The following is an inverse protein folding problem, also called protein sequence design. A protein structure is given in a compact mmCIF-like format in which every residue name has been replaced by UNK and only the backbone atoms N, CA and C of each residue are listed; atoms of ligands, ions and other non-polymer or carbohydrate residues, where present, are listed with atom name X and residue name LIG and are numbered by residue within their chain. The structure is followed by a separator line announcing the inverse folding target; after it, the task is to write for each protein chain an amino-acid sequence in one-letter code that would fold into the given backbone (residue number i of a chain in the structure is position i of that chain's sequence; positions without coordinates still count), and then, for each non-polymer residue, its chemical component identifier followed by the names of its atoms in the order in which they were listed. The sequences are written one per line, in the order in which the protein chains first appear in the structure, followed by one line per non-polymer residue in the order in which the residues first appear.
data_IF_528172250097
#
_entry.id   IF_528172250097
#
_cell.length_a   1.000
_cell.length_b   1.000
_cell.length_c   1.000
_cell.angle_alpha   90.00
_cell.angle_beta   90.00
_cell.angle_gamma   90.00
#
_symmetry.space_group_name_H-M   'P 1'
#
loop_
_entity.id
_entity.type
_entity.pdbx_description
1 polymer ?
#
# COMPACT_ATOMS: atom_id res chain seq x y z
N UNK A 1 2.25 7.20 -1.07
CA UNK A 1 0.97 7.40 -2.68
C UNK A 1 0.18 7.80 -0.91
N UNK A 2 -1.09 7.90 -1.45
CA UNK A 2 -2.60 7.94 -0.71
C UNK A 2 -3.46 7.54 -2.24
N UNK A 3 -4.11 6.39 -1.41
CA UNK A 3 -5.14 5.39 -2.13
C UNK A 3 -6.78 5.95 -1.52
N UNK A 4 -8.03 6.78 -2.43
CA UNK A 4 -8.93 6.55 -1.43
C UNK A 4 -9.45 5.20 -1.70
N UNK A 5 -10.22 4.86 -0.45
CA UNK A 5 -10.93 3.61 -0.47
C UNK A 5 -12.40 3.48 0.19
N UNK A 6 -12.85 2.42 -0.02
CA UNK A 6 -14.22 2.98 -0.19
C UNK A 6 -14.93 2.36 1.49
N UNK A 7 -14.02 1.79 1.68
CA UNK A 7 -14.23 1.02 3.62
C UNK A 7 -12.72 0.75 4.18
N UNK A 8 -12.34 0.61 5.15
CA UNK A 8 -11.09 0.15 6.11
C UNK A 8 -11.10 -0.88 6.65
N UNK A 9 -10.83 -1.75 5.91
CA UNK A 9 -10.94 -3.27 6.15
C UNK A 9 -8.99 -3.45 6.75
N UNK A 10 -9.26 -4.30 7.71
CA UNK A 10 -7.74 -5.17 8.06
C UNK A 10 -6.68 -5.19 7.35
N UNK A 11 -6.12 -4.64 6.54
CA UNK A 11 -4.88 -4.81 5.41
C UNK A 11 -4.79 -6.34 5.38
N UNK A 12 -4.76 -6.94 6.13
CA UNK A 12 -3.88 -8.48 6.54
C UNK A 12 -5.43 -9.24 6.30
N UNK A 13 -6.39 -8.94 6.54
CA UNK A 13 -7.91 -9.56 5.90
C UNK A 13 -7.84 -9.53 4.25
N UNK A 14 -7.42 -8.60 3.75
CA UNK A 14 -7.79 -8.74 1.83
C UNK A 14 -6.28 -9.60 1.48
N UNK A 15 -6.71 -10.49 1.08
CA UNK A 15 -5.68 -11.56 0.61
C UNK A 15 -4.35 -11.09 -0.23
N UNK A 16 -4.81 -10.30 -1.23
CA UNK A 16 -4.23 -9.63 -2.19
C UNK A 16 -3.68 -8.55 -1.68
N UNK A 17 -3.98 -7.53 -0.81
CA UNK A 17 -3.56 -6.31 -0.33
C UNK A 17 -2.39 -6.96 0.34
N UNK A 18 -2.48 -7.90 1.45
CA UNK A 18 -1.78 -8.73 2.35
C UNK A 18 -0.23 -9.46 1.42
N UNK A 19 -1.11 -10.52 0.22
CA UNK A 19 0.59 -11.03 -0.52
C UNK A 19 1.14 -9.83 -0.79
N UNK A 20 0.89 -8.82 -1.49
CA UNK A 20 1.49 -7.57 -2.30
C UNK A 20 2.16 -6.66 -0.99
N UNK A 21 1.99 -6.34 0.15
CA UNK A 21 2.47 -5.77 0.96
C UNK A 21 3.89 -7.10 1.52
N UNK A 22 3.41 -7.81 1.90
CA UNK A 22 4.67 -9.12 2.09
C UNK A 22 5.46 -9.16 1.29
N UNK A 23 5.40 -9.51 -0.38
CA UNK A 23 5.90 -9.14 -1.48
C UNK A 23 6.71 -7.62 -1.41
N UNK A 24 6.20 -6.98 -1.04
CA UNK A 24 7.10 -5.70 -1.29
C UNK A 24 7.94 -5.51 -0.14
N UNK A 25 8.01 -6.27 1.23
CA UNK A 25 8.76 -6.08 2.36
C UNK A 25 9.95 -7.04 2.15
N UNK A 26 9.45 -8.35 1.33
CA UNK A 26 10.98 -9.03 1.06
C UNK A 26 11.92 -8.54 -0.14
N UNK A 27 11.26 -7.55 -1.09
CA UNK A 27 11.83 -7.10 -2.24
C UNK A 27 12.59 -5.58 -1.40
N UNK A 28 12.13 -5.19 -0.52
CA UNK A 28 12.72 -4.11 0.21
C UNK A 28 13.97 -4.62 1.48
N UNK A 29 13.89 -6.15 1.82
CA UNK A 29 15.52 -6.29 2.93
C UNK A 29 15.00 -5.89 3.49
N UNK A 30 16.27 -5.97 4.93
CA UNK A 30 16.90 -5.00 6.27
C UNK A 30 16.69 -4.23 6.30
N UNK A 31 17.28 -3.15 4.93
CA UNK A 31 17.39 -1.49 5.00
C UNK A 31 16.05 -1.15 4.82
N UNK A 32 15.37 -1.21 3.94
CA UNK A 32 13.88 -0.92 3.62
C UNK A 32 12.48 -1.24 4.27
N UNK A 33 11.82 -0.29 4.50
CA UNK A 33 10.40 -0.08 5.46
C UNK A 33 9.34 -0.40 4.67
N UNK A 34 8.28 -0.70 5.05
CA UNK A 34 6.83 -0.85 4.28
C UNK A 34 6.19 0.35 5.32
N UNK A 35 5.52 1.53 5.31
CA UNK A 35 4.46 1.63 6.25
C UNK A 35 3.03 1.94 5.21
N UNK A 36 2.04 0.94 6.25
CA UNK A 36 0.91 0.95 5.14
C UNK A 36 -0.01 1.12 6.29
N UNK A 37 -1.43 1.98 6.77
CA UNK A 37 -1.92 2.94 7.25
C UNK A 37 -2.89 3.29 6.79
N UNK A 38 -4.51 3.09 7.23
CA UNK A 38 -5.26 4.26 7.35
C UNK A 38 -5.44 5.83 7.49
N UNK A 39 -5.50 6.65 7.16
CA UNK A 39 -5.47 8.14 7.69
C UNK A 39 -6.72 8.37 8.66
N UNK A 40 -6.98 8.61 10.10
CA UNK A 40 -7.62 8.75 10.92
C UNK A 40 -9.26 9.47 10.74
N UNK A 41 -8.78 10.01 10.23
CA UNK A 41 -10.12 11.23 9.62
C UNK A 41 -10.78 11.05 8.01
N UNK A 42 -10.01 10.39 7.16
CA UNK A 42 -10.16 10.33 5.95
C UNK A 42 -10.19 9.00 4.78
N UNK A 43 -11.15 8.59 4.12
CA UNK A 43 -10.98 7.48 3.77
C UNK A 43 -9.88 7.48 2.66
N UNK A 44 -8.94 7.20 3.32
CA UNK A 44 -7.70 7.38 2.49
C UNK A 44 -6.49 5.96 3.09
N UNK A 45 -5.98 5.20 2.28
CA UNK A 45 -5.20 3.91 2.66
C UNK A 45 -3.42 5.24 2.77
N UNK A 46 -2.74 5.14 3.57
CA UNK A 46 -1.53 6.01 2.94
C UNK A 46 -0.58 4.32 3.33
N UNK A 47 0.45 4.99 1.65
CA UNK A 47 1.63 3.88 1.42
C UNK A 47 2.77 4.48 1.62
N UNK A 48 3.87 4.18 2.47
CA UNK A 48 4.99 4.79 2.50
C UNK A 48 5.77 3.58 2.41
N UNK A 49 6.70 3.76 1.47
CA UNK A 49 8.12 2.87 1.22
C UNK A 49 9.66 3.63 1.57
N UNK A 50 10.51 3.23 2.53
CA UNK A 50 11.59 3.70 2.80
C UNK A 50 12.90 2.80 1.96
N UNK A 51 13.74 3.61 1.49
CA UNK A 51 14.86 2.18 0.86
C UNK A 51 16.13 2.71 0.16
N UNK A 52 17.25 2.70 -0.66
CA UNK A 52 18.25 3.11 -0.80
C UNK A 52 17.78 3.52 -2.38
N UNK A 53 16.64 2.65 -3.06
CA UNK A 53 16.91 3.77 -4.15
C UNK A 53 15.52 4.18 -4.74
N UNK A 54 15.90 5.43 -4.94
CA UNK A 54 14.59 5.86 -5.33
C UNK A 54 13.81 5.18 -6.14
N UNK A 55 13.87 5.17 -7.57
CA UNK A 55 13.21 4.35 -8.63
C UNK A 55 12.57 2.89 -8.20
N UNK A 56 13.27 1.92 -7.12
CA UNK A 56 12.52 0.74 -6.34
C UNK A 56 11.46 0.97 -5.49
N UNK A 57 11.72 2.19 -5.05
CA UNK A 57 10.55 2.55 -3.75
C UNK A 57 9.32 3.34 -4.65
N UNK A 58 9.55 4.02 -5.53
CA UNK A 58 8.24 4.23 -6.17
C UNK A 58 7.85 3.47 -6.99
N UNK A 59 8.67 2.47 -7.51
CA UNK A 59 7.46 1.27 -8.19
C UNK A 59 6.97 0.73 -7.65
N UNK A 60 7.43 0.09 -5.94
CA UNK A 60 7.10 -0.69 -5.07
C UNK A 60 5.71 -0.31 -4.82
N UNK A 61 5.58 1.42 -4.29
CA UNK A 61 4.96 1.81 -3.81
C UNK A 61 3.01 2.45 -4.80
N UNK A 62 3.86 2.10 -6.01
CA UNK A 62 3.43 2.78 -7.43
C UNK A 62 2.12 1.17 -7.37
N UNK A 63 2.92 -0.24 -7.21
CA UNK A 63 2.07 -1.61 -7.29
C UNK A 63 1.48 -1.65 -6.12
N UNK A 64 1.66 -1.61 -5.10
CA UNK A 64 0.86 -1.61 -4.08
C UNK A 64 -0.20 -1.18 -4.02
N UNK A 65 -0.33 0.53 -4.14
CA UNK A 65 -1.10 1.40 -4.56
C UNK A 65 -2.15 0.88 -5.23
N UNK A 66 -2.22 0.07 -6.25
CA UNK A 66 -2.57 -0.16 -7.07
C UNK A 66 -3.63 -1.87 -6.82
N UNK A 67 -3.02 -2.85 -6.74
CA UNK A 67 -3.43 -3.47 -5.86
C UNK A 67 -4.79 -3.02 -4.48
N UNK A 68 -4.28 -2.16 -4.11
CA UNK A 68 -5.28 -1.29 -2.87
C UNK A 68 -6.41 -0.88 -3.44
N UNK A 69 -5.75 -0.13 -4.61
CA UNK A 69 -7.36 0.32 -5.48
C UNK A 69 -8.05 -0.48 -6.03
N UNK A 70 -7.69 -1.46 -6.91
CA UNK A 70 -8.47 -2.55 -7.53
C UNK A 70 -9.20 -3.31 -6.17
N UNK A 71 -9.09 -3.79 -5.00
CA UNK A 71 -9.20 -4.62 -3.90
C UNK A 71 -10.56 -3.90 -3.43
N UNK A 72 -9.87 -2.29 -2.52
CA UNK A 72 -10.73 -1.64 -1.79
C UNK A 72 -10.97 0.24 -2.38
N UNK A 73 -10.77 0.51 -3.54
CA UNK A 73 -10.58 1.51 -4.14
C UNK A 73 -12.18 1.72 -4.12
N UNK A 74 -12.71 3.31 -3.94
CA UNK A 74 -13.90 4.26 -4.48
C UNK A 74 -13.93 4.05 -5.48
N UNK A 75 -14.97 4.15 -6.30
CA UNK A 75 -15.32 4.46 -7.63
C UNK A 75 -15.40 6.17 -7.74
N UNK A 76 -14.17 6.67 -8.15
CA UNK A 76 -14.43 7.94 -8.66
C UNK A 76 -15.70 8.50 -9.54
N UNK A 77 -16.57 9.02 -9.70
CA UNK A 77 -17.37 9.60 -10.27
C UNK A 77 -16.25 10.79 -11.29
#
# INVERSE_FOLDING_TARGET
VNVRVREKRPFDEVEAISRAARATEEQLGETGRLLLRYSGTEALARVMIEGERQELIEQYASDLSSVIREALGSVEN
#
